data_IF_364618732898
#
_entry.id   IF_364618732898
#
_cell.length_a   1.000
_cell.length_b   1.000
_cell.length_c   1.000
_cell.angle_alpha   90.00
_cell.angle_beta   90.00
_cell.angle_gamma   90.00
#
_symmetry.space_group_name_H-M   'P 1'
#
loop_
_entity.id
_entity.type
_entity.pdbx_description
1 polymer ?
#
# COMPACT_ATOMS: atom_id res chain seq x y z
N UNK A 1 -2.23 7.31 -22.02
CA UNK A 1 -1.98 6.18 -21.67
C UNK A 1 -2.82 5.65 -21.08
N UNK A 2 -2.89 5.70 -20.16
CA UNK A 2 -4.15 5.36 -19.00
C UNK A 2 -6.00 5.56 -19.44
N UNK A 3 -6.34 6.42 -20.09
CA UNK A 3 -7.42 6.70 -20.59
C UNK A 3 -7.80 5.86 -22.06
N UNK A 4 -6.69 5.54 -22.83
CA UNK A 4 -7.01 4.73 -24.03
C UNK A 4 -7.34 3.37 -23.93
N UNK A 5 -7.13 2.44 -22.46
CA UNK A 5 -7.28 1.35 -21.82
C UNK A 5 -8.20 1.51 -20.76
N UNK A 6 -9.87 2.19 -20.78
CA UNK A 6 -10.10 2.06 -19.94
C UNK A 6 -10.86 0.98 -19.07
N UNK A 7 -10.86 -0.30 -19.73
CA UNK A 7 -10.86 -1.86 -19.60
C UNK A 7 -10.09 -2.54 -18.48
N UNK A 8 -8.76 -1.66 -18.79
CA UNK A 8 -7.38 -2.22 -17.55
C UNK A 8 -7.12 -1.82 -16.34
N UNK A 9 -7.81 -2.64 -15.13
CA UNK A 9 -7.77 -1.93 -14.05
C UNK A 9 -6.10 -1.09 -13.79
N UNK A 10 -5.93 -0.39 -13.02
CA UNK A 10 -5.03 0.92 -12.99
C UNK A 10 -4.65 1.01 -11.35
N UNK A 11 -3.68 0.13 -11.22
CA UNK A 11 -3.60 0.27 -9.44
C UNK A 11 -2.54 1.23 -9.51
N UNK A 12 -2.13 2.37 -8.69
CA UNK A 12 -1.93 3.40 -8.36
C UNK A 12 -1.61 3.55 -6.97
N UNK A 13 -0.14 3.25 -6.84
CA UNK A 13 0.81 3.79 -5.83
C UNK A 13 1.42 5.30 -5.57
N UNK A 14 0.80 6.23 -5.28
CA UNK A 14 1.71 7.63 -6.04
C UNK A 14 2.91 8.23 -4.75
N UNK A 15 3.25 7.26 -4.10
CA UNK A 15 4.68 7.46 -3.24
C UNK A 15 4.61 8.96 -3.11
N UNK A 16 3.49 9.31 -2.13
CA UNK A 16 3.82 11.23 -2.63
C UNK A 16 4.91 11.79 -0.85
N UNK A 17 5.15 10.73 -0.15
CA UNK A 17 5.81 10.99 0.87
C UNK A 17 7.78 11.32 0.24
N UNK A 18 7.45 11.05 -0.71
CA UNK A 18 8.80 11.96 -2.06
C UNK A 18 8.82 13.03 -2.28
N UNK A 19 7.11 13.55 -2.44
CA UNK A 19 6.91 15.32 -2.67
C UNK A 19 7.27 16.25 -1.35
N UNK A 20 8.07 17.18 -2.14
CA UNK A 20 8.27 18.05 -1.22
C UNK A 20 6.90 18.71 0.06
N UNK A 21 7.09 18.80 1.18
CA UNK A 21 5.77 19.09 2.01
C UNK A 21 5.43 20.26 1.37
N UNK A 22 5.99 21.26 0.92
CA UNK A 22 5.65 22.40 0.74
C UNK A 22 6.26 23.11 -0.81
N UNK A 23 5.64 23.79 -1.73
CA UNK A 23 6.01 24.60 -2.62
C UNK A 23 5.01 24.37 -3.93
N UNK A 24 4.78 25.16 -5.02
CA UNK A 24 4.42 24.85 -6.19
C UNK A 24 4.68 23.90 -7.01
N UNK A 25 5.58 23.06 -6.86
CA UNK A 25 5.68 22.11 -7.58
C UNK A 25 5.14 20.82 -7.18
N UNK A 26 5.51 20.82 -5.64
CA UNK A 26 4.20 19.72 -4.58
C UNK A 26 2.75 19.51 -5.39
N UNK A 27 2.54 20.78 -5.06
CA UNK A 27 0.79 21.43 -5.18
C UNK A 27 0.16 21.10 -6.40
N UNK A 28 1.37 21.62 -7.55
CA UNK A 28 0.59 20.79 -8.95
C UNK A 28 0.73 19.67 -9.24
N UNK A 29 1.39 19.06 -8.50
CA UNK A 29 1.98 17.18 -8.70
C UNK A 29 0.63 16.41 -8.13
N UNK A 30 0.09 16.99 -6.94
CA UNK A 30 -1.22 17.00 -6.39
C UNK A 30 -2.28 17.06 -6.80
N UNK A 31 -2.69 18.61 -7.20
CA UNK A 31 -3.78 18.82 -8.28
C UNK A 31 -3.51 17.75 -9.72
N UNK A 32 -2.26 17.14 -9.97
CA UNK A 32 -2.60 16.80 -11.30
C UNK A 32 -2.80 15.41 -11.17
N UNK A 33 -2.44 14.79 -9.95
CA UNK A 33 -2.38 13.86 -9.17
C UNK A 33 -4.58 13.41 -9.13
N UNK A 34 -4.77 14.20 -8.62
CA UNK A 34 -6.41 14.11 -7.75
C UNK A 34 -7.16 14.39 -9.48
N UNK A 35 -6.77 15.27 -10.17
CA UNK A 35 -7.85 15.37 -11.47
C UNK A 35 -7.14 14.50 -12.57
N UNK A 36 -6.39 13.48 -12.90
CA UNK A 36 -6.03 13.08 -13.97
C UNK A 36 -5.75 11.34 -13.54
N UNK A 37 -5.78 11.41 -12.69
CA UNK A 37 -5.07 10.11 -12.15
C UNK A 37 -6.20 9.12 -11.44
N UNK A 38 -6.63 9.65 -10.16
CA UNK A 38 -7.75 9.44 -9.18
C UNK A 38 -9.22 8.93 -9.81
N UNK A 39 -9.52 9.93 -11.02
CA UNK A 39 -10.53 8.86 -11.46
C UNK A 39 -10.55 7.69 -12.35
N UNK A 40 -9.02 7.35 -12.47
CA UNK A 40 -8.84 6.45 -13.64
C UNK A 40 -8.68 5.25 -12.70
N UNK A 41 -8.47 5.17 -11.44
CA UNK A 41 -7.93 4.69 -10.56
C UNK A 41 -8.59 3.58 -10.28
N UNK A 42 -8.51 2.11 -10.43
CA UNK A 42 -8.86 1.11 -9.50
C UNK A 42 -8.60 0.96 -8.29
N UNK A 43 -7.82 0.59 -8.17
CA UNK A 43 -7.01 0.43 -6.86
C UNK A 43 -6.40 1.39 -6.22
N UNK A 44 -6.11 2.29 -5.78
CA UNK A 44 -5.03 3.45 -4.87
C UNK A 44 -5.03 2.79 -3.37
N UNK A 45 -2.89 2.95 -3.42
CA UNK A 45 -2.58 1.95 -2.62
C UNK A 45 -2.16 3.25 -1.51
N UNK A 46 -2.64 4.15 -0.51
CA UNK A 46 -1.68 5.00 0.30
C UNK A 46 -1.48 4.37 1.64
N UNK A 47 -0.94 5.58 2.39
CA UNK A 47 -0.92 5.46 3.72
C UNK A 47 -1.68 6.42 4.51
N UNK A 48 -1.80 5.98 5.80
CA UNK A 48 -2.96 7.37 6.00
C UNK A 48 -2.60 9.01 6.19
N UNK A 49 -1.45 9.35 6.40
CA UNK A 49 -0.13 10.46 6.14
C UNK A 49 -0.69 10.89 4.64
N UNK A 50 -0.35 10.28 3.48
CA UNK A 50 -0.62 10.51 2.27
C UNK A 50 -2.09 10.64 1.96
N UNK A 51 -3.03 9.80 2.45
CA UNK A 51 -4.26 10.15 2.18
C UNK A 51 -4.77 11.27 2.34
N UNK A 52 -4.57 11.66 3.64
CA UNK A 52 -5.18 13.16 4.02
C UNK A 52 -4.33 14.03 3.27
N UNK A 53 -3.44 14.09 2.50
CA UNK A 53 -2.22 15.02 2.30
C UNK A 53 -3.21 15.34 0.43
N UNK A 54 -3.91 13.98 -0.15
CA UNK A 54 -4.40 13.85 -1.17
C UNK A 54 -5.59 14.66 -1.21
N UNK A 55 -6.32 14.25 -0.14
CA UNK A 55 -7.49 14.54 -0.57
C UNK A 55 -8.17 16.12 -0.10
N UNK A 56 -7.40 16.84 0.75
CA UNK A 56 -7.25 18.01 1.22
C UNK A 56 -8.57 18.08 1.88
N UNK A 57 -8.76 17.57 3.06
CA UNK A 57 -9.67 17.71 3.01
C UNK A 57 -9.76 18.98 4.52
N UNK A 58 -10.66 20.09 4.36
CA UNK A 58 -10.29 21.21 5.44
C UNK A 58 -10.57 21.00 6.79
N UNK A 59 -9.87 21.01 7.87
CA UNK A 59 -10.39 20.06 8.76
C UNK A 59 -10.86 20.54 10.35
N UNK A 60 -12.13 20.68 10.21
CA UNK A 60 -13.03 21.35 11.19
C UNK A 60 -13.79 19.94 12.40
N UNK A 61 -13.50 18.70 11.69
CA UNK A 61 -14.16 17.53 12.27
C UNK A 61 -13.33 16.97 13.37
N UNK A 62 -13.73 16.00 14.45
CA UNK A 62 -13.05 15.14 15.26
C UNK A 62 -12.17 14.01 14.52
N UNK A 63 -10.97 13.41 15.45
CA UNK A 63 -9.62 13.46 14.72
C UNK A 63 -10.62 11.60 14.47
N UNK A 64 -10.98 11.04 14.61
CA UNK A 64 -11.42 9.54 14.94
C UNK A 64 -12.42 8.60 13.71
N UNK A 65 -12.88 9.44 12.56
CA UNK A 65 -13.18 9.09 11.65
C UNK A 65 -12.72 9.99 10.20
N UNK A 66 -11.52 10.40 10.22
CA UNK A 66 -10.96 11.12 9.46
C UNK A 66 -10.08 10.31 7.93
N UNK A 67 -9.96 9.03 8.24
CA UNK A 67 -9.26 8.24 7.02
C UNK A 67 -10.38 7.60 6.56
N UNK A 68 -11.65 7.46 7.33
CA UNK A 68 -13.00 6.74 6.06
C UNK A 68 -13.57 8.29 5.42
N UNK A 69 -13.42 9.77 5.75
CA UNK A 69 -14.37 11.04 5.12
C UNK A 69 -12.77 11.22 4.43
N UNK A 70 -11.92 11.08 4.51
CA UNK A 70 -10.84 11.13 3.03
C UNK A 70 -10.83 9.97 2.12
N UNK A 71 -11.01 9.00 2.25
CA UNK A 71 -11.11 7.95 1.76
C UNK A 71 -12.53 7.80 0.57
N UNK A 72 -13.56 8.25 1.36
CA UNK A 72 -14.90 8.34 0.60
C UNK A 72 -14.73 9.93 -0.46
N UNK A 73 -14.16 10.77 -0.25
CA UNK A 73 -13.59 11.70 -0.84
C UNK A 73 -12.88 11.61 -1.99
N UNK A 74 -12.10 10.95 -2.03
CA UNK A 74 -10.95 9.83 -3.28
C UNK A 74 -12.15 9.28 -3.95
N UNK A 75 -13.31 8.61 -3.69
CA UNK A 75 -13.69 7.64 -4.07
C UNK A 75 -15.22 8.91 -5.24
N UNK A 76 -15.68 9.40 -4.62
CA UNK A 76 -16.20 10.54 -4.90
C UNK A 76 -15.72 11.10 -6.26
N UNK A 77 -14.32 11.31 -5.91
CA UNK A 77 -13.73 11.54 -7.39
C UNK A 77 -13.37 10.72 -8.27
N UNK A 78 -13.95 9.84 -7.94
CA UNK A 78 -13.74 8.80 -9.46
C UNK A 78 -12.99 7.41 -9.12
N UNK A 79 -11.95 7.39 -7.79
CA UNK A 79 -11.62 6.37 -7.39
C UNK A 79 -12.22 5.23 -7.32
N UNK A 80 -12.22 3.45 -8.11
CA UNK A 80 -13.21 2.76 -7.35
C UNK A 80 -12.97 2.20 -5.59
N UNK A 81 -11.52 1.46 -5.53
CA UNK A 81 -10.97 1.42 -4.32
C UNK A 81 -10.03 2.61 -3.74
N UNK A 82 -10.11 2.57 -2.73
CA UNK A 82 -8.59 3.27 -1.46
C UNK A 82 -8.66 2.00 -0.20
N UNK A 83 -7.07 1.91 -0.71
CA UNK A 83 -6.16 0.73 0.19
C UNK A 83 -5.77 1.53 1.21
N UNK A 84 -5.72 2.51 2.92
CA UNK A 84 -5.31 2.40 3.02
C UNK A 84 -3.84 1.55 4.05
N UNK A 85 -3.11 1.88 3.81
CA UNK A 85 -1.92 1.05 4.66
C UNK A 85 -0.83 1.44 5.63
N UNK A 86 -0.91 0.65 6.22
CA UNK A 86 0.33 0.71 7.79
C UNK A 86 -0.21 1.76 8.59
N UNK A 87 -1.86 2.02 8.53
CA UNK A 87 -2.49 2.89 10.38
C UNK A 87 -2.22 1.98 11.68
N UNK A 88 -1.16 2.38 12.57
CA UNK A 88 -1.45 1.93 13.20
C UNK A 88 -2.49 1.14 14.40
N UNK A 89 -2.27 -0.16 14.74
CA UNK A 89 -3.80 -0.97 15.46
C UNK A 89 -3.39 -0.35 17.12
N UNK A 90 -1.89 -0.84 17.40
CA UNK A 90 -1.59 -0.98 18.75
C UNK A 90 -0.02 -0.42 18.58
N UNK A 91 0.42 -1.16 19.94
CA UNK A 91 2.17 -1.03 19.84
C UNK A 91 2.99 -2.15 18.98
N UNK A 92 2.42 -3.20 18.64
CA UNK A 92 2.84 -4.07 17.77
C UNK A 92 2.10 -4.56 16.36
N UNK A 93 1.04 -3.97 16.52
CA UNK A 93 0.37 -4.28 15.03
C UNK A 93 0.20 -2.83 13.93
N UNK A 94 -0.58 -3.48 12.78
CA UNK A 94 -0.31 -2.39 11.78
C UNK A 94 -2.04 -2.94 10.93
N UNK A 95 -3.03 -2.05 10.56
CA UNK A 95 -4.22 -2.21 10.64
C UNK A 95 -3.70 -1.43 8.75
N UNK A 96 -4.67 -2.07 7.73
CA UNK A 96 -4.77 -2.06 6.35
C UNK A 96 -6.46 -2.20 6.31
N UNK A 97 -6.70 -0.96 5.45
CA UNK A 97 -8.69 -0.84 5.69
C UNK A 97 -8.69 -0.70 3.57
N UNK A 98 -9.27 -1.73 3.43
CA UNK A 98 -9.95 -1.20 1.76
C UNK A 98 -11.66 -0.33 1.98
N UNK A 99 -11.29 0.83 1.08
CA UNK A 99 -13.00 0.99 1.00
C UNK A 99 -13.28 1.50 -0.38
N UNK A 100 -14.79 1.20 -0.59
CA UNK A 100 -15.55 1.22 -1.54
C UNK A 100 -16.28 2.59 -1.48
N UNK A 101 -17.84 2.25 -2.69
CA UNK A 101 -18.24 3.17 -2.47
C UNK A 101 -19.52 3.33 -1.37
N UNK A 102 -19.00 2.08 -0.64
CA UNK A 102 -20.80 1.53 0.41
C UNK A 102 -19.37 1.66 1.85
N UNK A 103 -18.16 2.54 1.66
CA UNK A 103 -17.10 2.71 3.25
C UNK A 103 -16.44 1.68 3.00
N UNK A 104 -16.36 0.92 4.53
CA UNK A 104 -14.83 -0.03 4.80
C UNK A 104 -15.79 -1.39 4.23
N UNK A 105 -15.31 -1.98 3.64
CA UNK A 105 -15.27 -3.48 2.82
C UNK A 105 -14.32 -4.60 3.78
N UNK A 106 -13.31 -4.34 3.90
CA UNK A 106 -12.08 -5.02 4.17
C UNK A 106 -11.16 -4.30 5.47
N UNK A 107 -10.90 -4.83 6.52
CA UNK A 107 -10.38 -4.20 7.67
C UNK A 107 -9.26 -5.35 7.98
N UNK A 108 -7.68 -5.35 7.65
CA UNK A 108 -7.14 -6.30 8.13
C UNK A 108 -5.61 -5.75 8.85
N UNK A 109 -6.24 -7.09 10.01
CA UNK A 109 -4.56 -6.31 11.55
C UNK A 109 -3.12 -7.04 11.14
N UNK A 110 -2.15 -6.89 11.03
CA UNK A 110 -1.01 -7.72 10.67
C UNK A 110 0.18 -7.40 11.68
N UNK A 111 0.09 -8.12 12.57
CA UNK A 111 1.63 -8.35 12.97
C UNK A 111 3.26 -6.94 12.52
N UNK A 112 3.38 -6.16 13.19
CA UNK A 112 4.44 -5.26 13.04
C UNK A 112 5.83 -6.03 12.32
N UNK A 113 6.56 -6.16 11.92
CA UNK A 113 7.78 -6.66 11.37
C UNK A 113 8.38 -5.70 11.76
N UNK A 114 9.39 -5.80 12.87
CA UNK A 114 10.47 -4.99 12.72
C UNK A 114 11.68 -4.76 12.13
N UNK A 115 12.04 -3.38 11.86
CA UNK A 115 13.17 -3.62 10.62
C UNK A 115 12.96 -2.42 9.75
N UNK A 116 13.75 -2.03 8.58
CA UNK A 116 13.60 -0.96 7.47
C UNK A 116 13.80 -1.63 6.25
N UNK A 117 13.12 -1.72 5.42
CA UNK A 117 12.72 -2.90 4.20
C UNK A 117 12.75 -1.96 2.96
N UNK A 118 12.84 -2.53 2.05
CA UNK A 118 13.11 -1.51 0.72
C UNK A 118 12.31 -2.43 -0.09
N UNK A 119 10.99 -1.98 -0.91
CA UNK A 119 10.23 -2.54 -1.84
C UNK A 119 9.05 -2.94 -1.37
N UNK A 120 8.73 -2.97 -0.62
CA UNK A 120 7.16 -3.58 0.37
C UNK A 120 5.86 -2.90 -0.70
N UNK A 121 6.02 -1.69 -0.76
CA UNK A 121 5.02 -1.07 -1.73
C UNK A 121 4.93 -1.39 -2.85
N UNK A 122 5.78 -1.48 -3.72
CA UNK A 122 6.07 -2.20 -4.65
C UNK A 122 5.91 -3.53 -5.03
N UNK A 123 5.77 -4.20 -4.05
CA UNK A 123 5.57 -5.71 -4.00
C UNK A 123 4.20 -5.80 -3.48
N UNK A 124 3.74 -5.26 -3.10
CA UNK A 124 1.90 -5.64 -2.89
C UNK A 124 1.36 -4.52 -3.71
N UNK A 125 1.47 -3.94 -4.59
CA UNK A 125 1.01 -3.23 -5.69
C UNK A 125 0.75 -4.15 -6.84
N UNK A 126 2.16 -4.39 -7.09
CA UNK A 126 2.74 -5.80 -7.99
C UNK A 126 2.08 -7.10 -8.14
N UNK A 127 1.75 -6.92 -6.79
CA UNK A 127 1.08 -8.60 -6.52
C UNK A 127 -0.73 -8.12 -6.61
N UNK A 128 -1.12 -7.59 -6.76
CA UNK A 128 -2.55 -7.34 -6.85
C UNK A 128 -2.91 -6.72 -8.02
N UNK A 129 -1.64 -6.16 -8.73
CA UNK A 129 -2.14 -6.29 -10.16
C UNK A 129 -1.55 -7.75 -11.00
N UNK A 130 -0.92 -8.09 -10.58
CA UNK A 130 -0.92 -9.69 -10.78
C UNK A 130 -2.25 -10.85 -10.77
N UNK A 131 -2.44 -10.68 -9.37
CA UNK A 131 -4.14 -11.56 -8.68
C UNK A 131 -5.27 -10.80 -9.81
N UNK A 132 -5.45 -9.28 -9.67
CA UNK A 132 -6.48 -9.07 -10.69
C UNK A 132 -6.37 -9.35 -12.03
N UNK A 133 -5.22 -10.00 -12.88
CA UNK A 133 -5.01 -10.18 -14.45
C UNK A 133 -5.46 -11.46 -14.20
N UNK A 134 -4.97 -12.24 -13.01
CA UNK A 134 -5.40 -14.10 -13.01
C UNK A 134 -6.96 -14.15 -12.64
N UNK A 135 -7.97 -12.88 -12.70
CA UNK A 135 -9.35 -13.29 -12.81
C UNK A 135 -9.47 -13.35 -10.92
N UNK A 136 -9.05 -12.39 -9.76
CA UNK A 136 -9.43 -12.43 -8.49
C UNK A 136 -10.42 -10.88 -8.54
N UNK A 137 -11.37 -10.56 -7.83
CA UNK A 137 -11.46 -9.73 -7.57
C UNK A 137 -10.93 -9.03 -6.39
N UNK A 138 -11.44 -7.33 -6.40
CA UNK A 138 -10.17 -6.53 -5.95
C UNK A 138 -10.15 -6.87 -4.29
N UNK A 139 -11.44 -7.67 -3.37
CA UNK A 139 -10.78 -7.66 -1.80
C UNK A 139 -10.24 -8.79 -1.73
N UNK A 140 -10.53 -9.99 -2.57
CA UNK A 140 -9.39 -10.52 -2.29
C UNK A 140 -8.09 -10.70 -3.00
N UNK A 141 -7.68 -10.31 -4.30
CA UNK A 141 -6.59 -9.90 -4.41
C UNK A 141 -5.27 -9.04 -3.50
N UNK A 142 -6.17 -8.18 -2.31
CA UNK A 142 -5.64 -7.17 -1.53
C UNK A 142 -5.57 -8.26 -0.63
N UNK A 143 -6.03 -9.04 -0.23
CA UNK A 143 -6.11 -9.87 0.88
C UNK A 143 -4.74 -10.87 0.79
N UNK A 144 -4.57 -11.61 -0.59
CA UNK A 144 -3.34 -11.98 -0.61
C UNK A 144 -2.29 -11.51 -0.95
N UNK A 145 -2.35 -9.96 -1.35
CA UNK A 145 -1.10 -9.68 -2.08
C UNK A 145 -0.46 -9.16 -0.78
N UNK A 146 -1.59 -8.64 0.24
CA UNK A 146 -0.74 -8.72 2.08
C UNK A 146 -0.07 -9.69 2.52
N UNK A 147 -0.83 -10.87 1.86
CA UNK A 147 0.29 -12.23 2.49
C UNK A 147 1.38 -12.42 2.44
N UNK A 148 1.26 -12.00 1.13
CA UNK A 148 2.79 -12.41 -0.06
C UNK A 148 3.36 -11.70 0.30
N UNK A 149 3.37 -10.13 0.79
CA UNK A 149 4.05 -9.14 1.03
C UNK A 149 4.79 -9.23 2.31
N UNK A 150 3.76 -9.59 3.53
CA UNK A 150 4.44 -10.27 4.51
C UNK A 150 5.02 -11.30 4.55
N UNK A 151 4.95 -12.28 3.98
CA UNK A 151 6.10 -13.48 4.00
C UNK A 151 6.87 -13.24 3.29
N UNK A 152 7.28 -12.49 1.94
CA UNK A 152 8.28 -11.53 1.69
C UNK A 152 9.18 -10.69 2.43
N UNK A 153 8.42 -9.78 3.12
CA UNK A 153 9.55 -9.36 4.31
C UNK A 153 9.78 -10.07 5.41
N UNK A 154 8.89 -10.94 6.49
CA UNK A 154 9.33 -12.03 7.03
C UNK A 154 10.81 -12.57 6.80
N UNK A 155 11.07 -12.72 4.93
CA UNK A 155 12.02 -13.92 4.10
C UNK A 155 13.05 -12.67 3.64
N UNK A 156 13.28 -11.43 4.19
CA UNK A 156 14.09 -10.33 3.72
C UNK A 156 15.83 -10.69 4.08
N UNK A 157 16.08 -10.32 3.41
CA UNK A 157 18.05 -10.45 3.55
C UNK A 157 18.79 -9.14 3.20
N UNK A 158 19.39 -9.24 3.99
CA UNK A 158 20.30 -8.13 4.12
C UNK A 158 21.79 -8.31 2.88
N UNK A 159 21.29 -7.27 1.85
CA UNK A 159 22.53 -7.19 0.79
C UNK A 159 23.26 -6.64 1.13
N UNK A 160 23.40 -5.77 2.14
CA UNK A 160 24.58 -4.86 2.33
C UNK A 160 24.22 -3.71 3.35
N UNK A 161 25.00 -2.90 3.07
CA UNK A 161 24.57 -2.29 4.80
C UNK A 161 23.16 -0.92 4.79
N UNK A 162 22.68 -1.27 3.77
CA UNK A 162 21.19 -0.40 3.50
C UNK A 162 19.93 -1.45 3.97
N UNK A 163 18.75 -0.98 3.60
CA UNK A 163 17.60 -1.40 3.94
C UNK A 163 17.91 -3.04 3.59
N UNK A 164 16.86 -3.68 4.69
CA UNK A 164 16.55 -5.17 3.83
C UNK A 164 15.70 -5.46 2.89
N UNK A 165 16.18 -5.88 2.31
CA UNK A 165 15.10 -6.18 0.62
C UNK A 165 14.89 -7.25 0.85
N UNK A 166 13.43 -7.60 0.17
CA UNK A 166 12.43 -8.01 0.70
C UNK A 166 12.94 -9.65 -0.46
N UNK A 167 12.29 -10.74 0.18
CA UNK A 167 12.71 -12.04 -0.90
C UNK A 167 11.52 -12.77 -1.66
N UNK A 168 11.19 -12.32 -2.82
CA UNK A 168 9.96 -11.99 -3.26
C UNK A 168 9.87 -14.26 -3.63
N UNK A 169 10.96 -14.48 -3.79
CA UNK A 169 11.48 -16.01 -3.98
C UNK A 169 11.66 -17.18 -2.93
N UNK A 170 10.85 -16.91 -1.67
CA UNK A 170 10.58 -17.26 -0.65
C UNK A 170 10.53 -18.79 -0.39
N UNK A 171 9.39 -18.66 -1.41
CA UNK A 171 8.32 -19.92 -1.55
C UNK A 171 9.16 -20.90 -2.40
N UNK A 172 9.98 -20.34 -3.57
CA UNK A 172 10.52 -21.45 -4.17
C UNK A 172 12.05 -22.04 -3.76
N UNK A 173 12.41 -21.67 -2.49
CA UNK A 173 13.76 -22.28 -1.93
C UNK A 173 13.53 -23.58 -1.65
N UNK A 174 14.70 -24.61 -2.59
CA UNK A 174 14.16 -25.86 -1.56
C UNK A 174 14.57 -25.69 -0.33
N UNK A 175 13.70 -26.52 0.51
CA UNK A 175 14.15 -26.50 1.96
C UNK A 175 15.27 -27.23 2.01
N UNK A 176 16.51 -27.05 2.12
CA UNK A 176 17.98 -27.50 2.12
C UNK A 176 18.20 -27.76 3.97
N UNK A 177 17.51 -28.77 4.38
CA UNK A 177 17.48 -29.37 5.52
C UNK A 177 18.62 -29.16 6.36
N UNK A 178 20.14 -28.81 5.79
CA UNK A 178 21.17 -28.45 6.37
C UNK A 178 21.45 -27.24 6.55
N UNK A 179 21.16 -26.41 6.62
CA UNK A 179 21.66 -24.92 6.62
C UNK A 179 21.30 -24.43 7.99
N UNK A 180 22.04 -25.02 8.88
CA UNK A 180 22.47 -24.47 10.27
C UNK A 180 22.47 -22.61 10.63
N UNK A 181 20.91 -22.18 10.89
CA UNK A 181 21.38 -20.83 11.01
C UNK A 181 21.70 -20.17 12.14
N UNK A 182 23.19 -20.19 11.75
CA UNK A 182 23.68 -19.63 12.56
C UNK A 182 23.03 -17.83 13.21
N UNK A 183 22.90 -17.92 14.41
CA UNK A 183 21.77 -16.40 14.81
C UNK A 183 22.90 -15.32 14.47
N UNK A 184 22.46 -14.12 13.80
CA UNK A 184 23.38 -13.01 13.89
C UNK A 184 24.26 -12.40 15.16
N UNK A 185 25.61 -12.15 15.25
CA UNK A 185 26.36 -11.82 16.24
C UNK A 185 25.49 -10.58 17.16
N UNK A 186 25.38 -10.78 17.91
CA UNK A 186 24.59 -9.73 19.62
C UNK A 186 25.80 -8.99 19.24
N UNK A 187 25.76 -7.78 19.26
CA UNK A 187 26.51 -6.35 19.59
C UNK A 187 25.60 -5.38 19.90
#
# INVERSE_FOLDING_TARGET
IVSDYPDIPLIFDPFLSSLPDQGPEGEDMLMATRELLIPQTTVLIISAVELSRLAETWREASEEDMMAVDAMRLIEMGCEYVFVTGTPSDLTDVANTLFDESGVIRHDNWQRISGSYSGAGGTLAATIAALLANGLDVPEAVFEAQEFTIASIANAQRLGMGKLVLDRYFWAREFDENIDILPPPIQ
#
